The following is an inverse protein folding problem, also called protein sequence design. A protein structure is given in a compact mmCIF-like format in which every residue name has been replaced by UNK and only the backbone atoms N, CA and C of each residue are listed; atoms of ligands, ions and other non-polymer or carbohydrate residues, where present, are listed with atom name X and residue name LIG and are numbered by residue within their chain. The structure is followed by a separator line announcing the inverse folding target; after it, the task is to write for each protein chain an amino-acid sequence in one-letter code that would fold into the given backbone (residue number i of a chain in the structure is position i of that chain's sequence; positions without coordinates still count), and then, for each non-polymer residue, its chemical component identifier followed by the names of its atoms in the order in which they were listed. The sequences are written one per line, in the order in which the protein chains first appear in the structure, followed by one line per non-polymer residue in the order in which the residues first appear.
data_IF_657585242845
#
_entry.id   IF_657585242845
#
_cell.length_a   1.000
_cell.length_b   1.000
_cell.length_c   1.000
_cell.angle_alpha   90.00
_cell.angle_beta   90.00
_cell.angle_gamma   90.00
#
_symmetry.space_group_name_H-M   'P 1'
#
loop_
_entity.id
_entity.type
_entity.pdbx_description
1 polymer ?
#
# COMPACT_ATOMS: atom_id res chain seq x y z
N UNK A 1 8.42 -10.00 -3.65
CA UNK A 1 7.48 -8.98 -3.38
C UNK A 1 7.11 -8.24 -4.41
N UNK A 2 5.77 -7.91 -4.55
CA UNK A 2 5.15 -6.93 -5.47
C UNK A 2 4.42 -5.61 -5.33
N UNK A 3 3.64 -5.21 -6.35
CA UNK A 3 3.33 -3.46 -5.97
C UNK A 3 1.64 -3.88 -5.59
N UNK A 4 1.10 -3.11 -4.88
CA UNK A 4 -0.61 -3.34 -4.53
C UNK A 4 -1.07 -1.96 -4.07
N UNK A 5 -1.50 -1.70 -5.08
CA UNK A 5 -2.58 -0.20 -5.08
C UNK A 5 -3.36 -0.32 -3.89
N UNK A 6 -3.62 0.62 -3.13
CA UNK A 6 -4.96 0.73 -2.76
C UNK A 6 -5.91 1.18 -3.32
N UNK A 7 -6.92 0.46 -2.83
CA UNK A 7 -8.16 0.96 -3.66
C UNK A 7 -9.01 2.37 -3.59
N UNK A 8 -8.08 2.89 -2.30
CA UNK A 8 -9.42 3.97 -1.43
C UNK A 8 -10.43 3.84 -0.66
N UNK A 9 -10.69 2.14 -0.40
CA UNK A 9 -11.87 2.01 0.67
C UNK A 9 -11.65 1.20 1.51
N UNK A 10 -12.46 1.53 3.37
CA UNK A 10 -12.04 0.56 3.89
C UNK A 10 -10.88 0.98 5.10
N UNK A 11 -10.24 -0.22 5.51
CA UNK A 11 -8.93 -0.16 6.43
C UNK A 11 -8.05 -0.20 5.11
N UNK A 12 -6.68 0.64 5.66
CA UNK A 12 -5.31 0.76 5.00
C UNK A 12 -4.39 -0.81 5.37
N UNK A 13 -5.00 -1.68 6.71
CA UNK A 13 -4.69 -2.40 6.75
C UNK A 13 -5.11 -4.04 6.51
N UNK A 14 -6.18 -3.81 5.81
CA UNK A 14 -6.82 -4.65 4.90
C UNK A 14 -6.57 -4.97 3.81
N UNK A 15 -5.81 -6.53 3.66
CA UNK A 15 -5.43 -6.93 2.35
C UNK A 15 -6.62 -6.83 0.93
N UNK A 16 -7.42 -7.16 1.51
CA UNK A 16 -9.38 -7.33 0.44
C UNK A 16 -8.82 -5.58 -0.02
N UNK A 17 -8.57 -4.32 0.53
CA UNK A 17 -8.46 -3.38 -0.41
C UNK A 17 -7.33 -2.64 -0.83
N UNK A 18 -7.09 -4.32 -2.03
CA UNK A 18 -5.78 -3.81 -2.27
C UNK A 18 -5.35 -4.42 -3.58
N UNK A 19 -4.94 -3.26 -5.06
CA UNK A 19 -5.29 -4.52 -5.95
C UNK A 19 -3.50 -4.52 -6.87
N UNK A 20 -2.95 -5.85 -7.03
CA UNK A 20 -1.92 -5.85 -7.76
C UNK A 20 -1.70 -5.16 -9.06
N UNK A 21 -0.51 -4.71 -8.53
CA UNK A 21 -0.39 -3.78 -9.96
C UNK A 21 1.18 -3.79 -10.39
N UNK A 22 1.94 -3.58 -11.75
CA UNK A 22 3.14 -3.68 -12.07
C UNK A 22 3.63 -2.44 -11.79
N UNK A 23 2.78 -1.05 -11.79
CA UNK A 23 4.38 0.33 -12.18
C UNK A 23 3.44 0.95 -10.86
N UNK A 24 3.68 1.54 -9.94
CA UNK A 24 2.55 2.59 -9.12
C UNK A 24 2.42 3.64 -9.91
N UNK A 25 1.50 4.31 -10.55
CA UNK A 25 1.56 5.55 -10.92
C UNK A 25 0.46 6.54 -9.42
N UNK A 26 1.47 7.14 -8.46
CA UNK A 26 1.23 7.44 -7.38
C UNK A 26 1.70 9.56 -7.53
N UNK A 27 0.64 10.30 -8.45
CA UNK A 27 1.28 11.89 -8.78
C UNK A 27 1.05 12.56 -7.24
N UNK A 28 1.33 13.78 -7.50
CA UNK A 28 1.40 14.75 -6.14
C UNK A 28 -0.51 15.13 -6.16
N UNK A 29 -0.35 15.83 -4.83
CA UNK A 29 -0.15 16.11 -3.58
C UNK A 29 0.01 14.74 -3.00
N UNK A 30 1.34 14.67 -2.30
CA UNK A 30 1.30 13.34 -1.29
C UNK A 30 0.51 13.07 -0.20
N UNK A 31 -0.78 13.13 -0.13
CA UNK A 31 -1.49 13.23 1.41
C UNK A 31 -2.12 12.02 1.40
N UNK A 32 -2.32 10.93 0.46
CA UNK A 32 -2.77 9.75 1.02
C UNK A 32 -2.06 8.47 1.01
N UNK A 33 -2.73 7.37 1.42
CA UNK A 33 -1.99 6.34 0.82
C UNK A 33 -2.27 6.10 -0.72
N UNK A 34 -1.11 5.59 -1.28
CA UNK A 34 -1.43 5.10 -2.55
C UNK A 34 -1.13 3.60 -3.02
N UNK A 35 0.03 3.21 -2.94
CA UNK A 35 0.39 1.88 -2.64
C UNK A 35 1.62 1.17 -2.47
N UNK A 36 1.87 -0.17 -1.80
CA UNK A 36 2.40 -1.13 -1.27
C UNK A 36 3.51 -1.64 -2.12
N UNK A 37 4.81 -1.86 -1.32
CA UNK A 37 5.41 -3.12 -1.62
C UNK A 37 5.64 -4.02 -0.79
N UNK A 38 5.25 -5.11 -1.02
CA UNK A 38 4.81 -5.61 -0.08
C UNK A 38 5.22 -7.70 -0.60
N UNK A 39 5.09 -8.56 0.45
CA UNK A 39 5.40 -9.76 -0.26
C UNK A 39 3.50 -10.28 -0.57
N UNK A 40 3.34 -11.47 -0.96
CA UNK A 40 2.40 -11.73 -1.49
C UNK A 40 1.55 -12.69 -0.86
N UNK A 41 0.17 -12.88 -0.81
CA UNK A 41 -0.45 -14.42 -0.64
C UNK A 41 -1.91 -14.60 -1.30
N UNK A 42 -2.44 -15.36 -1.30
CA UNK A 42 -3.73 -15.56 -2.10
C UNK A 42 -4.61 -15.79 -1.16
N UNK A 43 -5.52 -14.28 -1.35
CA UNK A 43 -6.86 -14.36 -0.51
C UNK A 43 -8.10 -14.32 -1.76
N UNK A 44 -9.27 -15.43 -1.16
CA UNK A 44 -10.28 -15.13 -2.17
C UNK A 44 -9.83 -15.71 -3.93
N UNK A 45 -8.95 -16.50 -4.07
CA UNK A 45 -7.86 -16.59 -5.61
C UNK A 45 -7.24 -15.64 -6.14
N UNK A 46 -7.15 -14.50 -4.80
CA UNK A 46 -6.44 -13.22 -5.99
C UNK A 46 -5.44 -13.29 -4.98
N UNK A 47 -4.21 -12.64 -5.79
CA UNK A 47 -2.94 -11.91 -5.25
C UNK A 47 -3.65 -10.68 -4.19
N UNK A 48 -2.88 -11.42 -3.35
CA UNK A 48 -2.97 -9.92 -1.92
C UNK A 48 -1.69 -9.47 -1.52
N UNK A 49 -1.60 -8.16 -0.91
CA UNK A 49 -0.79 -7.85 0.00
C UNK A 49 -0.50 -8.69 1.26
N UNK A 50 0.77 -8.80 1.81
CA UNK A 50 0.94 -9.47 3.49
C UNK A 50 1.04 -8.24 4.32
N UNK A 51 0.30 -8.05 5.63
CA UNK A 51 1.05 -7.27 6.43
C UNK A 51 1.30 -7.63 7.64
N UNK A 52 3.24 -7.07 7.46
CA UNK A 52 3.68 -7.81 8.62
C UNK A 52 3.77 -6.26 10.02
N UNK A 53 3.86 -6.17 11.06
CA UNK A 53 3.87 -5.11 12.16
C UNK A 53 4.85 -3.94 11.52
N UNK A 54 5.92 -4.34 10.88
CA UNK A 54 6.98 -3.47 10.45
C UNK A 54 6.25 -2.95 9.19
N UNK A 55 5.90 -3.75 8.09
CA UNK A 55 4.78 -2.37 7.23
C UNK A 55 3.91 -1.48 7.53
N UNK A 56 3.37 -2.32 8.46
CA UNK A 56 2.17 -1.05 9.32
C UNK A 56 2.69 0.06 9.89
N UNK A 57 3.82 -0.08 10.66
CA UNK A 57 4.74 0.72 11.33
C UNK A 57 4.77 1.46 10.07
N UNK A 58 5.68 1.45 9.04
CA UNK A 58 6.51 2.33 8.01
C UNK A 58 5.01 2.96 7.23
N UNK A 59 3.97 2.26 7.00
CA UNK A 59 2.87 3.21 6.42
C UNK A 59 2.06 3.87 7.33
N UNK A 60 2.33 4.03 8.97
CA UNK A 60 1.73 4.80 9.94
C UNK A 60 2.64 6.26 9.65
N UNK A 61 4.04 5.97 9.55
CA UNK A 61 4.83 6.89 9.86
C UNK A 61 4.63 7.61 8.54
N UNK A 62 4.72 7.30 6.96
CA UNK A 62 4.36 7.42 5.84
C UNK A 62 3.64 8.30 5.73
N UNK A 63 2.25 8.12 6.49
CA UNK A 63 1.08 8.76 6.34
C UNK A 63 1.11 10.21 7.36
N UNK A 64 1.75 10.16 8.40
CA UNK A 64 1.96 11.01 9.83
C UNK A 64 2.98 11.91 8.61
N UNK A 65 3.95 11.70 8.68
CA UNK A 65 4.67 12.42 7.73
C UNK A 65 4.48 13.00 6.44
N UNK A 66 3.79 12.55 5.81
CA UNK A 66 3.83 12.66 4.23
C UNK A 66 5.18 12.54 4.04
N UNK A 67 6.09 11.59 3.69
CA UNK A 67 7.00 11.73 3.49
C UNK A 67 7.36 10.08 3.06
N UNK A 68 7.27 9.66 1.27
CA UNK A 68 7.26 8.42 0.82
C UNK A 68 8.50 7.43 1.38
N UNK A 69 8.34 6.53 1.56
CA UNK A 69 9.76 5.45 1.36
C UNK A 69 10.12 4.99 0.41
N UNK A 70 10.72 3.81 0.25
CA UNK A 70 10.90 2.92 -1.15
C UNK A 70 9.85 1.62 -1.00
N UNK A 71 9.13 1.46 0.34
CA UNK A 71 8.15 0.26 0.25
C UNK A 71 6.68 1.04 0.36
N UNK A 72 6.39 2.14 0.15
CA UNK A 72 5.07 3.17 0.72
C UNK A 72 5.16 4.40 0.15
N UNK A 73 4.06 4.30 -1.18
CA UNK A 73 3.92 5.66 -1.67
C UNK A 73 2.49 6.33 -1.32
N UNK A 74 2.70 7.51 -2.09
CA UNK A 74 1.31 8.51 -1.38
C UNK A 74 1.19 9.19 -2.43
N UNK A 75 -0.80 9.62 -2.60
CA UNK A 75 -0.88 10.25 -3.83
C UNK A 75 -1.83 11.13 -3.45
N UNK A 76 -2.71 12.04 -4.28
CA UNK A 76 -3.73 13.50 -3.72
C UNK A 76 -5.27 12.61 -2.87
#
# INVERSE_FOLDING_TARGET
MDWFKYTGSGSIYDPLNYMLIAIPNCPSPKLRLCAIYASRQILNSELKPVFTGMLQAEIATVIMTKQESVNVLLCP
#
